data_IF_465989052826
#
_entry.id   IF_465989052826
#
_cell.length_a   1.000
_cell.length_b   1.000
_cell.length_c   1.000
_cell.angle_alpha   90.00
_cell.angle_beta   90.00
_cell.angle_gamma   90.00
#
_symmetry.space_group_name_H-M   'P 1'
#
loop_
_entity.id
_entity.type
_entity.pdbx_description
1 polymer ?
#
# COMPACT_ATOMS: atom_id res chain seq x y z
N UNK A 1 11.34 -9.43 8.73
CA UNK A 1 12.42 -8.98 8.39
C UNK A 1 11.58 -8.47 6.75
N UNK A 2 12.04 -7.41 5.95
CA UNK A 2 11.50 -6.48 4.79
C UNK A 2 12.76 -6.40 4.28
N UNK A 3 12.49 -6.02 2.62
CA UNK A 3 13.24 -6.16 2.03
C UNK A 3 12.61 -5.43 0.88
N UNK A 4 13.39 -3.83 0.42
CA UNK A 4 12.42 -3.36 -1.09
C UNK A 4 13.28 -3.82 -1.94
N UNK A 5 12.72 -3.74 -2.95
CA UNK A 5 12.55 -3.87 -4.46
C UNK A 5 12.27 -2.88 -5.30
N UNK A 6 13.49 -1.88 -5.82
CA UNK A 6 12.93 -0.56 -6.70
C UNK A 6 11.67 -0.80 -8.09
N UNK A 7 11.97 -2.34 -8.44
CA UNK A 7 10.67 -2.41 -9.35
C UNK A 7 9.30 -2.20 -8.34
N UNK A 8 8.27 -1.36 -8.99
CA UNK A 8 6.91 -1.25 -8.87
C UNK A 8 6.23 -2.59 -8.99
N UNK A 9 5.36 -3.21 -8.34
CA UNK A 9 4.62 -4.61 -7.72
C UNK A 9 3.66 -3.96 -9.72
N UNK A 10 3.22 -3.33 -9.85
CA UNK A 10 2.40 -2.62 -11.19
C UNK A 10 3.07 -1.44 -11.96
N UNK A 11 3.39 -1.69 -13.05
CA UNK A 11 3.90 -0.68 -14.13
C UNK A 11 3.06 0.87 -13.83
N UNK A 12 3.04 2.26 -13.33
CA UNK A 12 2.33 3.31 -13.36
C UNK A 12 2.53 3.83 -14.74
N UNK A 13 1.52 4.18 -15.55
CA UNK A 13 1.72 5.19 -16.34
C UNK A 13 0.64 6.36 -16.71
N UNK A 14 1.34 7.51 -16.42
CA UNK A 14 0.16 8.90 -16.08
C UNK A 14 0.55 9.45 -17.50
N UNK A 15 -0.77 9.83 -18.35
CA UNK A 15 -0.54 10.43 -20.01
C UNK A 15 -0.32 11.77 -19.77
N UNK A 16 -0.85 12.43 -18.75
CA UNK A 16 -0.67 14.42 -18.62
C UNK A 16 -0.59 14.45 -17.02
N UNK A 17 0.07 15.89 -16.58
CA UNK A 17 -0.33 15.88 -14.68
C UNK A 17 -1.81 16.11 -14.66
N UNK A 18 -2.16 15.77 -13.41
CA UNK A 18 -3.59 16.25 -13.06
C UNK A 18 -3.52 16.72 -11.60
N UNK A 19 -3.67 17.57 -11.20
CA UNK A 19 -3.27 18.24 -9.51
C UNK A 19 -5.07 17.89 -8.98
N UNK A 20 -5.71 17.58 -9.84
CA UNK A 20 -7.45 17.80 -8.63
C UNK A 20 -7.56 16.15 -8.91
N UNK A 21 -6.51 15.54 -10.16
CA UNK A 21 -6.76 13.63 -9.55
C UNK A 21 -5.59 13.22 -8.45
N UNK A 22 -4.65 13.99 -8.25
CA UNK A 22 -4.18 13.44 -7.81
C UNK A 22 -4.20 13.91 -6.22
N UNK A 23 -4.89 15.03 -6.11
CA UNK A 23 -5.43 15.53 -4.46
C UNK A 23 -5.88 14.33 -4.19
N UNK A 24 -7.49 13.83 -5.29
CA UNK A 24 -8.37 12.71 -4.70
C UNK A 24 -7.54 11.46 -4.46
N UNK A 25 -6.48 11.19 -5.11
CA UNK A 25 -5.47 10.20 -4.94
C UNK A 25 -5.07 9.54 -3.83
N UNK A 26 -4.71 10.94 -2.82
CA UNK A 26 -4.45 11.43 -1.56
C UNK A 26 -5.04 10.67 -0.59
N UNK A 27 -6.35 10.26 -1.02
CA UNK A 27 -7.58 9.29 -0.26
C UNK A 27 -6.62 8.15 0.17
N UNK A 28 -6.57 7.50 -0.90
CA UNK A 28 -6.13 5.98 -1.10
C UNK A 28 -4.73 5.72 -0.60
N UNK A 29 -3.84 7.33 -0.48
CA UNK A 29 -2.50 7.53 0.22
C UNK A 29 -2.37 7.25 1.67
N UNK A 30 -3.63 8.23 1.92
CA UNK A 30 -3.27 8.67 3.02
C UNK A 30 -4.65 8.64 4.07
N UNK A 31 -5.70 8.84 3.38
CA UNK A 31 -6.97 8.86 4.39
C UNK A 31 -7.64 7.82 5.14
N UNK A 32 -8.16 7.57 6.00
CA UNK A 32 -8.06 6.33 6.69
C UNK A 32 -8.69 5.22 6.39
N UNK A 33 -9.02 5.09 4.47
CA UNK A 33 -9.26 3.87 3.91
C UNK A 33 -8.09 3.70 3.09
N UNK A 34 -7.80 3.82 3.31
CA UNK A 34 -5.87 4.01 2.15
C UNK A 34 -5.36 3.15 2.67
N UNK A 35 -3.66 2.94 1.78
CA UNK A 35 -3.30 1.63 1.85
C UNK A 35 -2.31 1.82 2.85
N UNK A 36 -1.89 2.94 3.18
CA UNK A 36 -1.03 3.20 4.27
C UNK A 36 -2.39 2.46 5.67
N UNK A 37 -3.46 3.09 6.12
CA UNK A 37 -4.07 2.47 6.70
C UNK A 37 -4.63 1.14 7.09
N UNK A 38 -4.49 0.50 5.69
CA UNK A 38 -4.92 -1.01 5.37
C UNK A 38 -3.83 -1.61 5.72
N UNK A 39 -2.15 -1.27 5.47
CA UNK A 39 -0.92 -1.81 5.38
C UNK A 39 -0.65 -2.03 7.42
N UNK A 40 -0.79 -1.06 8.04
CA UNK A 40 -0.42 -0.82 8.98
C UNK A 40 -1.72 -1.78 10.06
N UNK A 41 -2.89 -1.55 9.81
CA UNK A 41 -4.23 -3.03 10.06
C UNK A 41 -3.44 -4.02 10.22
N UNK A 42 -3.25 -4.57 8.95
CA UNK A 42 -2.83 -6.21 9.10
C UNK A 42 -1.29 -6.36 9.46
N UNK A 43 -0.58 -5.47 9.70
CA UNK A 43 0.60 -5.51 10.17
C UNK A 43 0.30 -5.72 11.87
N UNK A 44 -0.64 -4.36 12.28
CA UNK A 44 -0.90 -5.19 13.65
C UNK A 44 -1.59 -6.30 14.22
N UNK A 45 -2.19 -6.49 13.65
CA UNK A 45 -3.38 -7.44 13.71
C UNK A 45 -2.50 -8.76 13.30
N UNK A 46 -1.85 -9.06 12.97
CA UNK A 46 -0.95 -10.07 12.30
C UNK A 46 0.57 -10.59 13.69
N UNK A 47 0.79 -9.22 14.41
CA UNK A 47 1.25 -9.27 15.43
C UNK A 47 0.90 -9.85 16.55
N UNK A 48 -0.88 -9.35 16.89
CA UNK A 48 -1.05 -10.18 17.83
C UNK A 48 -2.19 -11.91 17.58
N UNK A 49 -1.68 -12.26 16.34
CA UNK A 49 -2.36 -13.51 16.22
C UNK A 49 -1.28 -14.30 16.29
N UNK A 50 -1.93 -15.50 16.65
CA UNK A 50 -1.54 -16.58 17.34
C UNK A 50 -1.88 -17.53 16.43
N UNK A 51 -2.67 -18.23 15.45
CA UNK A 51 -2.73 -18.93 14.34
C UNK A 51 -1.68 -18.67 13.60
N UNK A 52 -0.94 -19.79 13.70
CA UNK A 52 0.42 -19.54 12.08
C UNK A 52 -0.25 -19.04 10.63
N UNK A 53 -1.47 -19.42 10.70
CA UNK A 53 -1.63 -19.85 8.85
C UNK A 53 -2.75 -18.16 8.82
N UNK A 54 -3.21 -17.94 9.76
CA UNK A 54 -4.04 -16.52 9.95
C UNK A 54 -2.81 -15.67 9.62
N UNK A 55 -1.54 -15.63 10.87
CA UNK A 55 -0.65 -14.31 10.80
C UNK A 55 -0.29 -14.14 9.56
N UNK A 56 0.36 -15.71 8.87
CA UNK A 56 0.99 -15.73 7.60
C UNK A 56 0.01 -14.92 6.80
N UNK A 57 -1.03 -15.22 6.38
CA UNK A 57 -2.14 -14.57 5.15
C UNK A 57 -2.21 -12.63 5.80
N UNK A 58 -2.22 -12.68 6.58
CA UNK A 58 -2.32 -11.31 6.74
C UNK A 58 -0.52 -10.60 6.85
N UNK A 59 0.22 -10.95 7.27
CA UNK A 59 1.70 -10.49 6.50
C UNK A 59 1.55 -10.58 5.42
N UNK A 60 1.09 -11.29 4.59
CA UNK A 60 1.12 -11.60 3.02
C UNK A 60 0.32 -10.34 2.54
N UNK A 61 -0.64 -10.32 3.09
CA UNK A 61 -1.39 -9.14 2.91
C UNK A 61 -1.12 -7.81 3.02
N UNK A 62 -0.61 -7.47 4.11
CA UNK A 62 0.19 -5.99 4.69
C UNK A 62 1.55 -6.02 3.89
N UNK A 63 2.31 -6.35 3.16
CA UNK A 63 3.12 -6.49 2.59
C UNK A 63 2.68 -5.95 1.23
N UNK A 64 1.97 -6.68 0.59
CA UNK A 64 1.48 -6.49 -0.38
C UNK A 64 0.37 -4.83 -0.28
N UNK A 65 -0.46 -4.64 0.40
CA UNK A 65 -0.49 -2.97 0.59
C UNK A 65 0.49 -2.12 1.18
N UNK A 66 1.79 -1.98 1.22
CA UNK A 66 2.78 -1.33 1.26
C UNK A 66 3.22 -1.10 -0.36
N UNK A 67 2.93 -1.97 -1.02
CA UNK A 67 3.21 -2.36 -2.47
C UNK A 67 1.98 -1.29 -3.65
N UNK A 68 1.21 -1.80 -3.15
CA UNK A 68 -0.37 -0.98 -3.81
C UNK A 68 -0.21 0.81 -3.04
N UNK A 69 0.62 0.98 -1.92
CA UNK A 69 1.14 2.55 -1.34
C UNK A 69 1.91 3.12 -1.94
N UNK A 70 3.29 2.39 -2.40
CA UNK A 70 3.97 3.26 -3.21
C UNK A 70 3.48 3.49 -4.86
N UNK A 71 3.11 2.21 -5.41
CA UNK A 71 1.97 2.72 -6.92
C UNK A 71 1.16 3.73 -6.48
N UNK A 72 0.45 4.11 -5.84
CA UNK A 72 -0.36 5.16 -5.60
C UNK A 72 0.32 6.33 -5.00
N UNK A 73 1.66 6.58 -4.40
CA UNK A 73 2.42 7.59 -4.92
C UNK A 73 3.01 7.94 -5.94
N UNK A 74 3.75 6.74 -6.46
CA UNK A 74 4.12 6.97 -7.68
C UNK A 74 2.91 7.77 -9.03
N UNK A 75 1.72 7.35 -8.76
CA UNK A 75 0.64 7.74 -9.84
C UNK A 75 1.11 9.29 -8.97
N UNK A 76 0.84 10.22 -7.88
CA UNK A 76 0.70 11.15 -7.13
C UNK A 76 1.87 12.27 -7.72
N UNK A 77 3.16 11.16 -7.66
CA UNK A 77 3.89 12.11 -8.26
C UNK A 77 4.44 12.58 -9.53
N UNK A 78 3.88 11.91 -10.24
CA UNK A 78 4.09 11.57 -11.93
C UNK A 78 2.77 12.93 -12.34
#
# INVERSE_FOLDING_TARGET
MFLHNKRLMYTVRVAEPNPGLATLMLEQFGGPQGELAAAMRYFTQALGEEDAGRKDMLLDIATEELSHLEVIGSIVAM
#
